data_IF_433162192813
#
_entry.id   IF_433162192813
#
_cell.length_a   1.000
_cell.length_b   1.000
_cell.length_c   1.000
_cell.angle_alpha   90.00
_cell.angle_beta   90.00
_cell.angle_gamma   90.00
#
_symmetry.space_group_name_H-M   'P 1'
#
loop_
_entity.id
_entity.type
_entity.pdbx_description
1 polymer ?
#
# COMPACT_ATOMS: atom_id res chain seq x y z
N UNK A 1 -0.19 19.70 17.44
CA UNK A 1 -0.50 19.55 16.67
C UNK A 1 0.34 18.98 15.10
N UNK A 2 -0.30 17.93 15.32
CA UNK A 2 0.22 17.20 14.04
C UNK A 2 -0.75 16.78 12.82
N UNK A 3 -0.69 16.96 11.69
CA UNK A 3 -1.66 16.74 10.35
C UNK A 3 -1.87 14.97 10.56
N UNK A 4 -2.66 14.38 10.56
CA UNK A 4 -4.16 14.20 9.65
C UNK A 4 -3.87 13.57 8.04
N UNK A 5 -3.80 12.86 7.43
CA UNK A 5 -4.74 12.15 6.32
C UNK A 5 -4.27 12.22 4.75
N UNK A 6 -2.53 12.39 4.86
CA UNK A 6 -1.93 11.42 3.43
C UNK A 6 -1.44 10.20 4.05
N UNK A 7 -1.61 9.34 3.49
CA UNK A 7 -1.23 7.69 3.62
C UNK A 7 -0.26 7.72 2.64
N UNK A 8 1.33 8.42 3.20
CA UNK A 8 2.41 8.54 2.16
C UNK A 8 2.17 7.19 1.21
N UNK A 9 2.90 7.50 -0.09
CA UNK A 9 3.32 6.31 -1.04
C UNK A 9 3.84 4.97 -0.30
N UNK A 10 4.88 5.46 0.33
CA UNK A 10 5.89 4.43 1.48
C UNK A 10 5.17 3.71 2.76
N UNK A 11 4.09 4.26 3.18
CA UNK A 11 3.29 3.84 3.81
C UNK A 11 2.36 2.35 3.10
N UNK A 12 2.07 2.85 1.82
CA UNK A 12 1.32 2.29 1.26
C UNK A 12 1.79 0.85 0.39
N UNK A 13 3.24 1.29 -0.24
CA UNK A 13 4.20 0.49 -0.16
C UNK A 13 4.60 -0.76 0.77
N UNK A 14 5.14 0.10 2.16
CA UNK A 14 5.60 -0.69 3.29
C UNK A 14 4.27 -1.98 3.12
N UNK A 15 2.90 -1.40 3.27
CA UNK A 15 1.73 -2.39 3.69
C UNK A 15 1.32 -3.19 2.55
N UNK A 16 1.55 -3.19 1.25
CA UNK A 16 1.84 -3.87 -0.20
C UNK A 16 2.38 -4.88 0.05
N UNK A 17 3.68 -4.58 0.84
CA UNK A 17 4.82 -5.72 0.59
C UNK A 17 4.37 -6.36 2.14
N UNK A 18 3.91 -5.50 3.07
CA UNK A 18 3.71 -6.55 4.33
C UNK A 18 3.04 -7.55 4.05
N UNK A 19 1.99 -7.47 2.81
CA UNK A 19 0.84 -8.45 2.64
C UNK A 19 1.01 -9.23 1.69
N UNK A 20 2.58 -9.10 1.21
CA UNK A 20 3.29 -10.14 0.25
C UNK A 20 3.84 -11.09 1.45
N UNK A 21 4.75 -10.20 2.30
CA UNK A 21 5.68 -11.05 2.86
C UNK A 21 5.27 -11.57 4.02
N UNK A 22 3.80 -12.02 3.91
CA UNK A 22 3.02 -12.76 5.16
C UNK A 22 3.23 -12.15 6.77
N UNK A 23 3.99 -10.72 6.80
CA UNK A 23 4.49 -10.48 7.81
C UNK A 23 2.92 -10.03 8.36
N UNK A 24 1.63 -9.30 7.59
CA UNK A 24 0.39 -8.43 8.05
C UNK A 24 -1.13 -9.84 7.80
N UNK A 25 -1.05 -10.42 8.20
CA UNK A 25 -2.51 -11.30 8.11
C UNK A 25 -3.10 -10.70 7.36
N UNK A 26 -3.44 -11.16 5.95
CA UNK A 26 -4.51 -10.10 5.55
C UNK A 26 -5.29 -11.34 4.79
N UNK A 27 -6.74 -11.54 5.15
CA UNK A 27 -7.60 -12.94 4.38
C UNK A 27 -7.72 -12.93 3.01
N UNK A 28 -7.42 -11.54 2.34
CA UNK A 28 -7.65 -11.74 0.58
C UNK A 28 -6.38 -10.95 0.45
N UNK A 29 -5.88 -9.50 1.02
CA UNK A 29 -5.03 -8.59 0.53
C UNK A 29 -3.56 -9.55 0.23
N UNK A 30 -3.09 -10.50 1.02
CA UNK A 30 -1.71 -11.25 0.95
C UNK A 30 -2.20 -12.09 -0.09
N UNK A 31 -2.82 -12.59 -0.59
CA UNK A 31 -3.23 -13.23 -1.76
C UNK A 31 -3.06 -12.45 -3.02
N UNK A 32 -3.38 -11.21 -3.26
CA UNK A 32 -3.16 -10.56 -4.33
C UNK A 32 -1.99 -9.99 -4.16
N UNK A 33 -1.65 -9.57 -3.21
CA UNK A 33 0.07 -8.92 -2.85
C UNK A 33 1.09 -10.33 -3.39
N UNK A 34 0.60 -11.57 -3.04
CA UNK A 34 1.71 -12.67 -3.53
C UNK A 34 1.90 -12.64 -5.05
N UNK A 35 0.77 -11.70 -6.09
CA UNK A 35 1.10 -11.85 -7.09
C UNK A 35 1.35 -10.71 -7.74
N UNK A 36 1.62 -9.80 -7.10
CA UNK A 36 2.57 -8.21 -7.20
C UNK A 36 3.92 -8.19 -7.05
N UNK A 37 4.68 -7.79 -8.41
CA UNK A 37 5.84 -7.19 -8.35
C UNK A 37 6.43 -6.03 -7.44
N UNK A 38 7.78 -5.86 -7.35
CA UNK A 38 7.53 -4.53 -6.56
C UNK A 38 7.66 -3.19 -7.89
N UNK A 39 7.39 -3.39 -8.40
CA UNK A 39 7.29 -2.15 -9.51
C UNK A 39 5.83 -2.02 -9.34
N UNK A 40 4.73 -3.34 -9.57
CA UNK A 40 3.42 -3.26 -9.63
C UNK A 40 3.15 -2.20 -8.24
N UNK A 41 3.37 -2.88 -6.93
CA UNK A 41 3.53 -2.42 -5.39
C UNK A 41 3.64 -0.79 -5.83
N UNK A 42 4.61 -0.17 -6.46
CA UNK A 42 5.21 1.19 -6.63
C UNK A 42 3.78 1.48 -7.45
N UNK A 43 3.71 1.22 -8.52
CA UNK A 43 2.77 2.01 -9.36
C UNK A 43 1.09 1.63 -8.74
N UNK A 44 0.57 0.82 -7.92
CA UNK A 44 -0.43 0.66 -7.34
C UNK A 44 -0.46 1.83 -6.05
N UNK A 45 0.70 2.26 -5.44
CA UNK A 45 1.02 2.89 -4.13
C UNK A 45 0.66 4.19 -4.41
N UNK A 46 1.49 4.44 -6.20
CA UNK A 46 1.65 5.98 -6.78
C UNK A 46 -0.10 6.53 -7.10
N UNK A 47 -0.69 5.43 -7.76
CA UNK A 47 -2.07 5.60 -8.02
C UNK A 47 -3.09 5.92 -7.01
N UNK A 48 -2.78 4.95 -5.52
CA UNK A 48 -3.71 5.15 -4.81
C UNK A 48 -2.73 6.30 -3.91
N UNK A 49 -2.34 7.11 -3.80
CA UNK A 49 -1.66 8.36 -3.30
C UNK A 49 -2.25 9.38 -4.02
N UNK A 50 -2.21 9.09 -5.01
CA UNK A 50 -2.70 10.06 -6.59
C UNK A 50 -4.22 10.36 -6.65
N UNK A 51 -5.24 9.29 -6.13
CA UNK A 51 -6.68 9.37 -6.20
C UNK A 51 -7.19 9.63 -4.75
N UNK A 52 -6.57 9.99 -3.71
CA UNK A 52 -6.88 10.02 -2.16
C UNK A 52 -6.95 11.30 -2.35
N UNK A 53 -8.18 11.93 -2.35
CA UNK A 53 -8.32 13.23 -2.19
C UNK A 53 -7.91 13.72 -0.65
N UNK A 54 -6.96 14.73 -1.30
CA UNK A 54 -6.52 15.50 0.28
C UNK A 54 -7.53 16.10 0.95
N UNK A 55 -7.94 15.84 2.11
CA UNK A 55 -8.95 16.60 2.82
C UNK A 55 -8.09 17.93 3.04
#
# INVERSE_FOLDING_TARGET
IPSFNALPKERLVAALRAFRDDTRPGTVMSRIAKGLEDTDIEAIAIYISKDSPQP
#
